data_IF_560650352736
#
_entry.id   IF_560650352736
#
_cell.length_a   1.000
_cell.length_b   1.000
_cell.length_c   1.000
_cell.angle_alpha   90.00
_cell.angle_beta   90.00
_cell.angle_gamma   90.00
#
_symmetry.space_group_name_H-M   'P 1'
#
loop_
_entity.id
_entity.type
_entity.pdbx_description
1 polymer ?
#
# COMPACT_ATOMS: atom_id res chain seq x y z
N UNK A 1 -5.37 18.35 10.99
CA UNK A 1 -3.92 19.16 9.50
C UNK A 1 -4.32 17.24 9.22
N UNK A 2 -4.26 17.28 7.66
CA UNK A 2 -4.43 16.28 7.73
C UNK A 2 -3.23 15.44 7.03
N UNK A 3 -2.76 14.27 7.21
CA UNK A 3 -1.22 13.33 7.31
C UNK A 3 -1.40 12.34 6.24
N UNK A 4 -0.63 12.60 5.29
CA UNK A 4 -0.62 11.44 4.06
C UNK A 4 0.62 10.84 4.63
N UNK A 5 0.40 9.57 5.05
CA UNK A 5 1.64 8.60 4.87
C UNK A 5 1.70 7.60 3.91
N UNK A 6 3.44 7.14 3.78
CA UNK A 6 3.95 6.46 3.20
C UNK A 6 3.45 4.72 3.01
N UNK A 7 2.78 4.11 4.30
CA UNK A 7 1.81 2.94 4.17
C UNK A 7 0.99 3.22 4.62
N UNK A 8 0.04 2.12 4.48
CA UNK A 8 -1.50 1.55 5.00
C UNK A 8 -1.26 1.64 6.76
N UNK A 9 -0.44 1.23 6.81
CA UNK A 9 -0.12 0.90 8.63
C UNK A 9 0.04 2.44 9.08
N UNK A 10 0.16 3.26 8.78
CA UNK A 10 -0.27 4.77 9.30
C UNK A 10 -1.27 5.11 9.41
N UNK A 11 -1.84 4.71 8.37
CA UNK A 11 -3.39 5.10 7.80
C UNK A 11 -4.30 4.41 9.17
N UNK A 12 -3.74 3.11 9.10
CA UNK A 12 -4.57 2.58 10.27
C UNK A 12 -4.09 2.94 11.43
N UNK A 13 -3.47 3.90 11.72
CA UNK A 13 -2.76 4.55 13.02
C UNK A 13 -2.99 6.39 13.14
N UNK A 14 -3.81 6.35 11.91
CA UNK A 14 -4.90 7.61 12.03
C UNK A 14 -4.26 8.51 11.38
N UNK A 15 -3.41 8.38 10.38
CA UNK A 15 -3.39 9.25 9.16
C UNK A 15 -4.29 9.41 8.48
N UNK A 16 -4.58 10.14 7.66
CA UNK A 16 -5.75 10.23 6.72
C UNK A 16 -5.37 9.54 5.45
N UNK A 17 -4.44 9.49 4.78
CA UNK A 17 -4.46 8.87 3.40
C UNK A 17 -3.24 8.35 2.98
N UNK A 18 -3.16 7.21 2.29
CA UNK A 18 -1.92 6.93 1.47
C UNK A 18 -1.83 6.09 0.16
N UNK A 19 -0.87 6.62 -0.78
CA UNK A 19 -0.83 5.74 -2.10
C UNK A 19 0.02 4.60 -1.43
N UNK A 20 -0.09 3.71 -1.75
CA UNK A 20 0.80 2.37 -1.06
C UNK A 20 0.92 1.25 -2.13
N UNK A 21 1.51 0.70 -1.87
CA UNK A 21 1.88 -0.61 -2.72
C UNK A 21 1.18 -1.79 -1.92
N UNK A 22 0.67 -3.00 -2.89
CA UNK A 22 0.36 -4.42 -2.05
C UNK A 22 1.61 -5.39 -1.45
N UNK A 23 1.83 -5.09 -0.01
CA UNK A 23 3.12 -6.07 0.70
C UNK A 23 2.72 -7.18 0.37
N UNK A 24 1.47 -8.06 0.41
CA UNK A 24 1.36 -9.35 0.09
C UNK A 24 2.01 -9.80 -0.97
N UNK A 25 1.86 -8.92 -1.96
CA UNK A 25 2.29 -9.00 -3.44
C UNK A 25 4.16 -8.96 -3.52
N UNK A 26 3.99 -8.27 -2.74
CA UNK A 26 5.64 -7.88 -3.15
C UNK A 26 6.31 -9.46 -2.05
N UNK A 27 5.97 -9.54 -0.92
CA UNK A 27 6.57 -10.43 0.03
C UNK A 27 6.03 -11.74 -1.08
N UNK A 28 5.39 -12.27 -2.06
CA UNK A 28 5.26 -13.49 -3.06
C UNK A 28 6.35 -13.01 -4.19
N UNK A 29 6.71 -12.04 -4.32
CA UNK A 29 7.49 -11.34 -5.54
C UNK A 29 8.91 -12.16 -5.15
N UNK A 30 9.15 -11.16 -3.75
CA UNK A 30 9.93 -11.64 -2.92
C UNK A 30 10.81 -13.08 -3.03
N UNK A 31 10.06 -14.07 -2.11
CA UNK A 31 9.78 -15.68 -2.11
C UNK A 31 9.90 -16.17 -3.60
N UNK A 32 9.42 -15.81 -4.99
CA UNK A 32 9.95 -16.05 -6.06
C UNK A 32 11.47 -15.80 -6.29
N UNK A 33 11.96 -14.90 -6.44
CA UNK A 33 13.04 -14.33 -6.34
C UNK A 33 13.99 -15.67 -5.66
N UNK A 34 13.69 -15.48 -4.74
CA UNK A 34 14.34 -16.01 -3.34
C UNK A 34 14.55 -18.02 -4.15
N UNK A 35 13.82 -18.22 -4.36
CA UNK A 35 13.41 -19.69 -5.43
C UNK A 35 14.29 -19.75 -6.27
N UNK A 36 13.90 -19.12 -7.35
CA UNK A 36 15.05 -18.77 -8.87
C UNK A 36 16.31 -18.90 -8.46
N UNK A 37 17.16 -18.00 -7.69
CA UNK A 37 18.33 -18.07 -7.15
C UNK A 37 18.91 -19.28 -6.54
N UNK A 38 18.48 -20.11 -6.19
CA UNK A 38 18.27 -21.43 -5.67
C UNK A 38 18.24 -22.66 -6.86
N UNK A 39 18.09 -22.16 -8.08
CA UNK A 39 17.82 -22.90 -9.12
C UNK A 39 19.18 -23.23 -10.06
N UNK A 40 19.22 -23.99 -10.69
CA UNK A 40 20.68 -24.53 -11.15
C UNK A 40 20.40 -23.82 -12.48
N UNK A 41 21.59 -22.80 -12.79
CA UNK A 41 21.29 -22.04 -14.12
C UNK A 41 20.74 -20.25 -13.95
N UNK A 42 20.88 -19.88 -12.91
CA UNK A 42 20.03 -18.63 -12.41
C UNK A 42 20.75 -18.07 -13.28
N UNK A 43 20.28 -16.73 -13.93
CA UNK A 43 21.06 -15.98 -14.19
C UNK A 43 20.39 -14.50 -13.37
N UNK A 44 21.11 -13.90 -13.06
CA UNK A 44 20.15 -12.17 -12.62
C UNK A 44 19.44 -11.72 -14.07
N UNK A 45 18.40 -11.67 -13.86
CA UNK A 45 17.21 -11.28 -15.03
C UNK A 45 17.22 -9.22 -14.88
N UNK A 46 17.02 -8.90 -13.91
CA UNK A 46 16.63 -7.54 -12.80
C UNK A 46 17.18 -7.04 -12.16
N UNK A 47 18.04 -6.12 -12.13
CA UNK A 47 18.44 -5.13 -11.04
C UNK A 47 17.74 -4.70 -9.29
N UNK A 48 16.87 -4.94 -9.84
CA UNK A 48 15.55 -4.59 -8.96
C UNK A 48 14.43 -4.89 -9.55
N UNK A 49 13.43 -5.53 -8.60
CA UNK A 49 12.14 -5.47 -9.04
C UNK A 49 10.97 -4.10 -8.27
N UNK A 50 10.27 -4.09 -9.01
CA UNK A 50 9.35 -2.61 -8.82
C UNK A 50 8.03 -2.98 -8.38
N UNK A 51 7.04 -2.32 -7.37
CA UNK A 51 5.57 -3.01 -7.04
C UNK A 51 5.02 -1.84 -7.54
N UNK A 52 3.53 -1.97 -8.08
CA UNK A 52 2.80 -1.13 -8.42
C UNK A 52 1.94 -0.97 -7.43
N UNK A 53 1.88 0.55 -7.55
CA UNK A 53 1.31 1.72 -6.26
C UNK A 53 -0.05 1.37 -6.51
N UNK A 54 -0.91 2.55 -6.11
CA UNK A 54 -1.88 3.01 -6.76
C UNK A 54 -3.47 2.29 -6.24
N UNK A 55 -3.21 1.72 -4.65
CA UNK A 55 -3.95 1.24 -3.77
C UNK A 55 -3.90 2.61 -3.23
N UNK A 56 -5.20 3.42 -2.46
CA UNK A 56 -5.51 4.72 -1.85
C UNK A 56 -5.99 3.93 -0.82
N UNK A 57 -5.24 4.01 0.71
CA UNK A 57 -6.02 4.16 1.76
C UNK A 57 -6.46 4.94 2.25
N UNK A 58 -7.70 5.08 2.86
CA UNK A 58 -8.38 5.82 3.80
C UNK A 58 -8.59 5.69 4.54
N UNK A 59 -8.42 6.73 5.58
CA UNK A 59 -9.20 6.45 7.20
C UNK A 59 -10.49 7.16 7.53
N UNK A 60 -11.70 6.26 7.49
CA UNK A 60 -13.00 7.20 7.74
C UNK A 60 -13.37 7.66 8.95
N UNK A 61 -12.51 7.84 9.57
CA UNK A 61 -12.87 8.39 11.12
C UNK A 61 -12.17 10.11 10.52
N UNK A 62 -11.00 9.66 9.97
CA UNK A 62 -10.33 11.25 9.58
C UNK A 62 -10.91 11.56 8.63
N UNK A 63 -11.49 10.88 7.95
CA UNK A 63 -12.31 11.30 6.50
C UNK A 63 -13.59 12.32 6.66
N UNK A 64 -14.06 11.81 8.04
CA UNK A 64 -15.32 11.86 8.40
C UNK A 64 -15.31 13.17 9.35
N UNK A 65 -14.19 13.20 9.81
CA UNK A 65 -13.33 15.12 11.01
C UNK A 65 -12.78 15.80 9.96
N UNK A 66 -12.64 15.68 8.21
CA UNK A 66 -12.31 16.39 7.72
C UNK A 66 -13.25 16.56 6.83
N UNK A 67 -14.56 16.13 6.60
CA UNK A 67 -15.90 16.31 5.64
C UNK A 67 -15.50 15.98 4.42
N UNK A 68 -14.51 14.90 4.39
CA UNK A 68 -14.61 14.62 3.04
C UNK A 68 -14.90 13.44 2.66
N UNK A 69 -15.31 13.34 1.68
CA UNK A 69 -15.47 11.73 1.23
C UNK A 69 -14.45 11.00 0.71
N UNK A 70 -13.84 9.86 0.72
CA UNK A 70 -13.22 9.40 -0.21
C UNK A 70 -12.57 8.51 -1.89
N UNK A 71 -14.39 8.85 -2.36
CA UNK A 71 -14.07 8.77 -3.30
C UNK A 71 -13.56 9.72 -4.36
N UNK A 72 -13.49 10.76 -3.74
CA UNK A 72 -12.41 12.11 -4.33
C UNK A 72 -10.97 11.64 -5.14
N UNK A 73 -11.16 10.31 -4.54
CA UNK A 73 -9.74 9.57 -4.56
C UNK A 73 -9.99 8.15 -5.83
N UNK A 74 -11.28 7.89 -6.17
CA UNK A 74 -11.62 7.28 -7.51
C UNK A 74 -10.70 7.44 -8.35
N UNK A 75 -10.00 8.62 -9.12
CA UNK A 75 -9.25 8.53 -10.12
C UNK A 75 -7.71 8.31 -9.61
N UNK A 76 -7.46 8.25 -8.56
CA UNK A 76 -5.66 8.19 -8.46
C UNK A 76 -5.52 6.37 -8.05
N UNK A 77 -6.76 5.46 -8.12
CA UNK A 77 -6.32 3.98 -7.81
C UNK A 77 -7.42 3.34 -7.31
N UNK A 78 -7.81 2.37 -6.82
CA UNK A 78 -8.03 1.11 -6.39
C UNK A 78 -8.45 2.16 -4.66
N UNK A 79 -9.75 2.49 -4.14
CA UNK A 79 -10.01 3.16 -3.08
C UNK A 79 -10.04 1.94 -1.67
N UNK A 80 -9.46 1.73 -0.64
CA UNK A 80 -9.96 1.27 0.27
C UNK A 80 -9.80 1.72 1.09
N UNK A 81 -10.90 1.45 1.90
CA UNK A 81 -11.35 2.80 3.26
C UNK A 81 -10.81 1.74 4.86
N UNK A 82 -10.38 2.22 5.40
CA UNK A 82 -10.18 1.84 6.91
C UNK A 82 -10.52 2.62 7.99
N UNK A 83 -10.55 1.93 9.10
CA UNK A 83 -10.28 2.16 10.31
C UNK A 83 -8.86 2.53 11.39
N UNK A 84 -9.12 3.13 12.30
CA UNK A 84 -8.34 2.90 13.54
C UNK A 84 -7.79 1.87 14.15
N UNK A 85 -6.80 1.24 13.93
CA UNK A 85 -6.87 -0.04 14.41
C UNK A 85 -6.53 0.69 16.24
N UNK A 86 -6.98 -0.91 17.06
CA UNK A 86 -6.34 -1.02 18.49
C UNK A 86 -7.22 0.04 18.99
N UNK A 87 -8.66 0.49 19.31
CA UNK A 87 -9.92 1.17 19.75
C UNK A 87 -10.24 0.31 20.72
#
# INVERSE_FOLDING_TARGET
IPHYAGADSFVRSGAFATCGVNYTDAGVKTAKLAYEVLQPGFKKTEEFITLDGGIITVNTEVAEKLGVNPDIFADFGQVVTVETTGK
#
